data_IF_142347561860
#
_entry.id   IF_142347561860
#
_cell.length_a   1.000
_cell.length_b   1.000
_cell.length_c   1.000
_cell.angle_alpha   90.00
_cell.angle_beta   90.00
_cell.angle_gamma   90.00
#
_symmetry.space_group_name_H-M   'P 1'
#
loop_
_entity.id
_entity.type
_entity.pdbx_description
1 polymer ?
#
# COMPACT_ATOMS: atom_id res chain seq x y z
N UNK A 1 26.34 5.15 4.71
CA UNK A 1 27.15 3.75 5.72
C UNK A 1 26.32 2.70 5.08
N UNK A 2 27.30 1.70 4.74
CA UNK A 2 26.71 0.53 4.09
C UNK A 2 26.56 -0.40 5.37
N UNK A 3 25.55 -0.88 5.36
CA UNK A 3 24.89 -1.78 5.83
C UNK A 3 25.86 -2.62 6.64
N UNK A 4 26.69 -3.28 5.92
CA UNK A 4 27.45 -4.32 6.66
C UNK A 4 28.28 -3.69 7.51
N UNK A 5 28.58 -2.45 7.29
CA UNK A 5 29.44 -1.50 8.56
C UNK A 5 29.13 -1.23 10.12
N UNK A 6 27.79 -1.79 10.05
CA UNK A 6 27.06 -1.58 11.61
C UNK A 6 27.21 -3.04 11.88
N UNK A 7 27.06 -4.11 10.84
CA UNK A 7 26.88 -5.50 11.42
C UNK A 7 28.24 -5.99 11.94
N UNK A 8 29.33 -5.50 11.08
CA UNK A 8 30.82 -6.26 11.07
C UNK A 8 30.78 -5.53 13.01
N UNK A 9 30.15 -4.37 13.42
CA UNK A 9 30.71 -3.49 14.79
C UNK A 9 29.83 -4.47 15.66
N UNK A 10 28.57 -4.81 15.84
CA UNK A 10 27.78 -5.81 16.52
C UNK A 10 28.06 -6.94 16.54
N UNK A 11 29.15 -7.50 15.47
CA UNK A 11 29.57 -9.01 15.63
C UNK A 11 30.82 -8.88 16.18
N UNK A 12 31.68 -7.92 16.11
CA UNK A 12 32.93 -7.73 17.67
C UNK A 12 32.91 -7.89 18.80
N UNK A 13 31.16 -7.31 19.25
CA UNK A 13 31.15 -7.51 20.39
C UNK A 13 29.90 -8.27 21.56
N UNK A 14 29.26 -8.89 20.56
CA UNK A 14 28.28 -9.79 20.72
C UNK A 14 28.77 -11.26 20.65
N UNK A 15 28.24 -12.33 21.59
CA UNK A 15 28.73 -13.59 21.51
C UNK A 15 27.40 -14.25 20.61
N UNK A 16 26.46 -13.92 20.48
CA UNK A 16 25.61 -14.66 19.34
C UNK A 16 23.90 -13.18 19.08
N UNK A 17 23.94 -13.56 18.34
CA UNK A 17 23.00 -12.42 17.11
C UNK A 17 22.08 -13.37 16.63
N UNK A 18 20.74 -12.75 16.98
CA UNK A 18 18.94 -13.43 16.29
C UNK A 18 18.74 -12.73 15.83
N UNK A 19 18.58 -12.76 14.30
CA UNK A 19 17.69 -12.30 13.12
C UNK A 19 16.76 -13.05 12.94
N UNK A 20 15.22 -11.86 13.67
CA UNK A 20 13.97 -12.48 13.75
C UNK A 20 12.96 -11.31 13.15
N UNK A 21 12.45 -11.47 11.90
CA UNK A 21 11.38 -10.48 11.23
C UNK A 21 10.44 -11.26 10.71
N UNK A 22 9.01 -10.78 11.08
CA UNK A 22 7.90 -11.45 9.98
C UNK A 22 8.13 -11.03 8.28
N UNK A 23 8.63 -10.35 8.01
CA UNK A 23 9.47 -9.56 6.13
C UNK A 23 10.69 -10.31 5.73
N UNK A 24 11.30 -11.17 6.41
CA UNK A 24 12.71 -11.23 6.20
C UNK A 24 12.65 -12.16 4.84
N UNK A 25 11.94 -12.42 4.04
CA UNK A 25 11.83 -13.16 3.16
C UNK A 25 12.12 -12.19 1.88
N UNK A 26 12.45 -12.85 1.07
CA UNK A 26 13.71 -13.73 0.70
C UNK A 26 15.12 -13.43 1.82
N UNK A 27 15.37 -14.25 2.31
CA UNK A 27 16.42 -14.53 3.05
C UNK A 27 17.88 -14.18 2.58
N UNK A 28 17.91 -14.50 1.43
CA UNK A 28 19.40 -14.73 0.40
C UNK A 28 19.60 -13.03 0.08
N UNK A 29 18.45 -12.59 0.23
CA UNK A 29 18.89 -10.89 0.04
C UNK A 29 19.39 -9.98 1.51
N UNK A 30 18.69 -10.93 2.38
CA UNK A 30 18.92 -10.09 3.50
C UNK A 30 20.52 -10.31 3.91
N UNK A 31 20.99 -11.78 3.71
CA UNK A 31 22.12 -12.08 4.07
C UNK A 31 23.00 -11.38 3.33
N UNK A 32 22.82 -11.04 2.01
CA UNK A 32 23.58 -10.32 1.08
C UNK A 32 23.98 -9.18 1.61
N UNK A 33 23.28 -8.44 2.54
CA UNK A 33 23.43 -6.81 2.91
C UNK A 33 23.89 -7.00 4.21
N UNK A 34 24.10 -7.89 4.75
CA UNK A 34 25.04 -8.03 6.16
C UNK A 34 26.88 -8.05 6.22
N UNK A 35 26.85 -8.18 5.03
CA UNK A 35 28.51 -7.99 4.91
C UNK A 35 28.86 -9.41 5.45
N UNK A 36 30.64 -9.44 5.23
CA UNK A 36 31.14 -10.46 5.33
C UNK A 36 31.71 -11.09 6.95
N UNK A 37 31.20 -10.31 7.87
CA UNK A 37 31.31 -10.11 9.28
C UNK A 37 30.80 -11.01 9.77
N UNK A 38 29.46 -10.31 9.30
CA UNK A 38 27.92 -11.38 10.01
C UNK A 38 28.00 -12.51 9.17
N UNK A 39 28.49 -12.78 7.96
CA UNK A 39 28.13 -14.21 6.73
C UNK A 39 29.06 -14.92 7.54
N UNK A 40 30.03 -14.99 8.21
CA UNK A 40 31.42 -15.77 8.60
C UNK A 40 30.97 -16.73 10.09
N UNK A 41 29.74 -15.56 10.26
CA UNK A 41 29.32 -16.41 11.83
C UNK A 41 28.10 -16.74 11.70
N UNK A 42 27.48 -16.84 10.11
CA UNK A 42 26.02 -17.08 10.33
C UNK A 42 26.22 -18.47 10.24
N UNK A 43 25.06 -18.85 11.11
CA UNK A 43 24.30 -20.30 11.00
C UNK A 43 23.08 -20.77 10.20
N UNK A 44 23.04 -21.66 9.60
CA UNK A 44 22.22 -21.94 8.19
C UNK A 44 21.31 -23.56 8.35
N UNK A 45 22.67 -24.06 9.27
CA UNK A 45 21.40 -25.22 10.18
C UNK A 45 21.41 -25.04 11.40
N UNK A 46 20.17 -26.12 11.95
CA UNK A 46 19.14 -26.34 10.89
C UNK A 46 18.79 -24.62 9.87
N UNK A 47 18.01 -25.28 9.17
CA UNK A 47 18.02 -24.15 8.49
C UNK A 47 16.76 -22.63 9.24
N UNK A 48 16.63 -21.57 8.37
CA UNK A 48 16.48 -20.79 9.86
C UNK A 48 14.93 -20.66 9.62
N UNK A 49 13.99 -20.68 10.49
CA UNK A 49 12.86 -20.84 11.40
C UNK A 49 12.17 -19.90 10.30
N UNK A 50 11.00 -20.39 9.58
CA UNK A 50 10.47 -19.73 8.14
C UNK A 50 8.84 -20.40 9.08
N UNK A 51 7.94 -18.95 9.63
CA UNK A 51 6.64 -19.11 10.14
C UNK A 51 5.81 -19.26 9.26
N UNK A 52 4.52 -19.88 8.57
CA UNK A 52 4.26 -19.65 7.31
C UNK A 52 3.19 -18.49 7.50
N UNK A 53 2.49 -17.79 6.30
CA UNK A 53 1.73 -16.62 6.26
C UNK A 53 0.71 -17.24 7.50
N UNK A 54 0.24 -16.14 8.02
CA UNK A 54 -1.11 -16.17 8.74
C UNK A 54 -2.38 -15.96 7.35
N UNK A 55 -2.28 -15.61 7.28
CA UNK A 55 -2.92 -15.05 5.77
C UNK A 55 -3.36 -15.95 5.38
N UNK A 56 -4.11 -17.22 4.98
CA UNK A 56 -4.64 -18.18 4.50
C UNK A 56 -4.92 -17.60 2.68
N UNK A 57 -4.37 -18.33 1.77
CA UNK A 57 -3.89 -17.84 0.36
C UNK A 57 -5.71 -17.79 -0.56
N UNK A 58 -6.52 -18.50 0.42
CA UNK A 58 -7.86 -17.67 0.08
C UNK A 58 -8.65 -16.51 0.62
N UNK A 59 -7.71 -15.29 1.41
CA UNK A 59 -8.06 -14.47 1.67
C UNK A 59 -6.85 -13.35 0.77
N UNK A 60 -5.91 -14.24 -0.40
CA UNK A 60 -4.92 -13.43 -0.97
C UNK A 60 -5.49 -12.81 -2.54
N UNK A 61 -5.59 -12.35 -2.97
CA UNK A 61 -6.54 -12.02 -4.19
C UNK A 61 -5.57 -10.70 -5.02
N UNK A 62 -4.78 -11.11 -6.14
CA UNK A 62 -4.13 -10.62 -7.13
C UNK A 62 -4.73 -9.93 -8.01
N UNK A 63 -5.56 -8.26 -8.21
CA UNK A 63 -6.53 -7.85 -8.92
C UNK A 63 -5.23 -6.59 -9.66
N UNK A 64 -5.30 -7.51 -11.28
CA UNK A 64 -4.97 -6.65 -12.06
C UNK A 64 -5.44 -5.72 -12.76
N UNK A 65 -4.81 -4.44 -12.69
CA UNK A 65 -5.90 -3.27 -13.37
C UNK A 65 -4.89 -2.78 -14.26
N UNK A 66 -5.80 -2.42 -15.51
CA UNK A 66 -5.52 -2.21 -17.00
C UNK A 66 -5.17 -0.04 -16.34
N UNK A 67 -3.67 0.30 -16.59
CA UNK A 67 -4.28 1.92 -16.68
C UNK A 67 -3.92 2.27 -17.72
N UNK A 68 -4.07 3.61 -18.11
CA UNK A 68 -3.50 4.30 -19.29
C UNK A 68 -2.15 4.20 -19.78
N UNK A 69 -1.52 4.19 -18.62
CA UNK A 69 0.05 4.36 -18.78
C UNK A 69 0.46 3.70 -17.76
N UNK A 70 1.95 3.36 -17.73
CA UNK A 70 2.77 2.96 -16.61
C UNK A 70 2.72 3.49 -15.32
N UNK A 71 2.58 2.67 -14.03
CA UNK A 71 2.99 2.87 -13.31
C UNK A 71 4.03 3.65 -12.17
N UNK A 72 4.57 4.36 -12.92
CA UNK A 72 5.73 5.26 -12.87
C UNK A 72 5.59 6.52 -11.89
N UNK A 73 6.73 6.89 -11.39
CA UNK A 73 6.56 7.63 -10.15
C UNK A 73 6.25 9.22 -11.10
N UNK A 74 6.95 9.00 -12.35
CA UNK A 74 6.79 10.56 -12.97
C UNK A 74 5.49 10.79 -13.36
N UNK A 75 4.39 9.18 -13.67
CA UNK A 75 3.25 9.07 -14.44
C UNK A 75 2.45 9.82 -13.05
N UNK A 76 2.68 8.94 -11.51
CA UNK A 76 1.79 9.20 -10.45
C UNK A 76 1.83 10.75 -10.00
N UNK A 77 2.82 11.61 -10.37
CA UNK A 77 2.56 12.94 -9.78
C UNK A 77 1.60 14.03 -11.24
N UNK A 78 1.40 12.73 -12.66
CA UNK A 78 0.33 14.02 -12.93
C UNK A 78 -0.90 13.39 -12.60
N UNK A 79 -2.04 14.49 -12.53
CA UNK A 79 -3.36 14.77 -12.46
C UNK A 79 -3.99 13.62 -12.59
N UNK A 80 -4.50 13.81 -13.94
CA UNK A 80 -4.97 12.64 -14.69
C UNK A 80 -4.83 11.49 -14.37
N UNK A 81 -3.50 10.76 -14.12
CA UNK A 81 -3.13 9.64 -13.76
C UNK A 81 -3.70 9.16 -12.20
N UNK A 82 -3.37 10.32 -11.33
CA UNK A 82 -3.99 10.14 -9.99
C UNK A 82 -5.64 9.90 -10.16
N UNK A 83 -6.33 10.58 -11.13
CA UNK A 83 -7.62 10.55 -11.26
C UNK A 83 -7.89 8.99 -11.85
N UNK A 84 -7.70 8.73 -12.38
CA UNK A 84 -7.52 7.10 -13.15
C UNK A 84 -7.22 6.39 -12.21
N UNK A 85 -6.47 6.38 -11.38
CA UNK A 85 -6.07 4.99 -9.89
C UNK A 85 -7.49 5.20 -8.76
N UNK A 86 -7.52 6.59 -8.70
CA UNK A 86 -8.46 7.02 -7.74
C UNK A 86 -10.03 6.53 -8.23
N UNK A 87 -10.06 6.48 -9.41
CA UNK A 87 -11.90 5.49 -9.94
C UNK A 87 -11.47 4.33 -9.63
N UNK A 88 -10.29 3.44 -10.17
CA UNK A 88 -9.80 2.02 -10.30
C UNK A 88 -9.96 1.96 -8.28
N UNK A 89 -9.39 2.17 -7.51
CA UNK A 89 -9.28 1.93 -6.42
C UNK A 89 -10.94 2.32 -5.86
N UNK A 90 -11.81 3.08 -6.05
CA UNK A 90 -13.14 3.66 -5.54
C UNK A 90 -14.23 2.23 -6.18
N UNK A 91 -13.67 1.53 -7.34
CA UNK A 91 -13.87 0.48 -7.83
C UNK A 91 -14.08 -0.84 -6.83
N UNK A 92 -12.77 -1.46 -6.35
CA UNK A 92 -12.05 -2.25 -5.58
C UNK A 92 -12.96 -1.57 -4.36
N UNK A 93 -12.91 -0.34 -3.54
CA UNK A 93 -13.42 -0.51 -2.30
C UNK A 93 -14.77 -0.40 -1.80
N UNK A 94 -15.74 -0.29 -3.18
CA UNK A 94 -17.27 -1.00 -3.13
C UNK A 94 -17.10 -2.32 -3.20
N UNK A 95 -16.05 -3.37 -3.09
CA UNK A 95 -16.25 -4.47 -3.13
C UNK A 95 -16.00 -5.34 -1.51
N UNK A 96 -15.24 -4.71 -0.84
CA UNK A 96 -15.27 -4.70 0.32
C UNK A 96 -16.27 -4.86 1.25
N UNK A 97 -16.52 -5.85 1.87
CA UNK A 97 -17.46 -5.82 2.72
C UNK A 97 -17.59 -5.10 4.19
N UNK A 98 -18.20 -4.66 5.01
CA UNK A 98 -18.54 -4.36 6.12
C UNK A 98 -17.74 -2.93 6.74
N UNK A 99 -17.98 -2.05 5.73
CA UNK A 99 -17.44 -0.93 5.95
C UNK A 99 -16.26 -0.70 7.44
N UNK A 100 -15.67 -1.31 7.54
CA UNK A 100 -14.41 -1.49 8.11
C UNK A 100 -13.14 -0.82 7.03
N UNK A 101 -12.62 -0.03 7.97
CA UNK A 101 -11.27 0.90 7.34
C UNK A 101 -10.67 -0.17 6.17
N UNK A 102 -10.00 0.48 5.17
CA UNK A 102 -9.10 0.49 4.09
C UNK A 102 -7.71 0.91 4.53
N UNK A 103 -6.94 0.17 4.36
CA UNK A 103 -5.77 0.38 3.95
C UNK A 103 -5.03 0.68 2.98
N UNK A 104 -4.25 2.01 2.12
CA UNK A 104 -3.55 1.76 1.27
C UNK A 104 -2.19 2.70 1.70
N UNK A 105 -1.48 1.95 0.47
CA UNK A 105 -0.15 2.45 0.64
C UNK A 105 -0.04 2.91 -0.36
N UNK A 106 0.79 4.24 -0.23
CA UNK A 106 1.53 4.61 -1.96
C UNK A 106 2.92 4.47 -1.60
N UNK A 107 3.34 4.94 -2.76
CA UNK A 107 4.93 4.53 -3.35
C UNK A 107 5.90 6.01 -2.82
N UNK A 108 4.77 7.43 -2.20
CA UNK A 108 5.36 8.36 -2.16
C UNK A 108 4.73 9.60 -1.43
N UNK A 109 5.28 9.88 -0.20
CA UNK A 109 4.68 10.99 0.67
C UNK A 109 3.59 12.08 -0.60
N UNK A 110 4.85 12.50 -1.09
CA UNK A 110 4.59 13.52 -2.54
C UNK A 110 2.88 12.72 -3.26
N UNK A 111 3.02 11.56 -3.55
CA UNK A 111 1.87 10.93 -4.42
C UNK A 111 0.71 11.33 -3.62
N UNK A 112 0.65 10.90 -1.97
CA UNK A 112 -0.29 11.45 -1.03
C UNK A 112 -1.02 12.99 -1.00
N UNK A 113 0.18 13.78 -1.18
CA UNK A 113 -0.07 15.03 -0.73
C UNK A 113 -1.15 15.53 -2.37
N UNK A 114 -0.44 15.07 -3.16
CA UNK A 114 -1.11 15.26 -4.45
C UNK A 114 -2.86 14.74 -4.73
N UNK A 115 -2.70 13.25 -4.18
CA UNK A 115 -4.07 12.75 -4.42
C UNK A 115 -4.84 12.93 -3.53
N UNK A 116 -4.86 13.21 -2.20
CA UNK A 116 -6.01 13.64 -1.25
C UNK A 116 -6.75 14.67 -1.60
N UNK A 117 -5.52 15.74 -1.99
CA UNK A 117 -6.71 17.08 -2.68
C UNK A 117 -7.67 16.47 -4.06
N UNK A 118 -6.89 16.43 -4.76
CA UNK A 118 -7.21 15.74 -6.76
C UNK A 118 -8.77 15.07 -6.18
N UNK A 119 -8.86 13.78 -4.95
CA UNK A 119 -9.53 12.73 -5.21
C UNK A 119 -10.75 13.96 -4.45
N UNK A 120 -10.70 14.46 -3.07
CA UNK A 120 -11.17 15.14 -2.54
C UNK A 120 -11.89 16.72 -3.12
N UNK A 121 -11.17 17.01 -3.84
CA UNK A 121 -11.88 18.35 -4.68
C UNK A 121 -13.16 17.57 -5.58
N UNK A 122 -12.95 16.73 -6.19
CA UNK A 122 -13.58 15.69 -7.24
C UNK A 122 -14.95 15.13 -6.55
N UNK A 123 -14.95 14.58 -5.17
CA UNK A 123 -15.75 14.37 -4.17
C UNK A 123 -16.87 15.74 -4.01
N UNK A 124 -16.20 16.34 -3.64
CA UNK A 124 -16.85 17.63 -3.29
C UNK A 124 -17.59 18.24 -4.64
N UNK A 125 -16.90 18.46 -5.86
CA UNK A 125 -17.78 18.89 -6.77
C UNK A 125 -18.90 17.81 -7.28
N UNK A 126 -18.61 16.84 -6.97
CA UNK A 126 -19.81 15.46 -7.49
C UNK A 126 -20.62 15.97 -6.27
N UNK A 127 -20.62 15.75 -5.26
CA UNK A 127 -21.84 16.61 -3.84
C UNK A 127 -21.97 17.87 -4.58
N UNK A 128 -22.09 19.16 -4.90
CA UNK A 128 -22.47 19.99 -5.63
C UNK A 128 -23.15 20.19 -6.52
N UNK A 129 -22.75 19.10 -7.54
CA UNK A 129 -23.75 18.95 -8.82
C UNK A 129 -24.71 18.17 -8.85
N UNK A 130 -24.84 16.98 -7.94
CA UNK A 130 -25.42 15.58 -7.97
C UNK A 130 -26.53 16.01 -6.86
N UNK A 131 -26.80 17.38 -6.68
CA UNK A 131 -27.90 17.26 -5.13
C UNK A 131 -28.19 18.61 -5.11
N UNK A 132 -28.09 19.73 -6.15
CA UNK A 132 -29.02 20.35 -6.83
C UNK A 132 -29.96 20.73 -7.55
N UNK A 133 -31.07 20.08 -7.22
CA UNK A 133 -32.28 20.50 -7.86
C UNK A 133 -33.37 19.94 -6.60
N UNK A 134 -34.13 20.78 -6.75
CA UNK A 134 -35.22 20.93 -5.34
C UNK A 134 -35.77 21.74 -6.65
N UNK A 135 -36.64 20.88 -6.91
CA UNK A 135 -37.89 21.13 -8.06
C UNK A 135 -38.21 20.33 -9.07
N UNK A 136 -38.77 19.32 -8.25
CA UNK A 136 -40.20 18.70 -8.78
C UNK A 136 -40.59 18.20 -7.82
N UNK A 137 -41.29 18.85 -6.56
CA UNK A 137 -42.54 18.25 -5.87
C UNK A 137 -43.69 18.73 -5.98
N UNK A 138 -44.26 18.37 -7.06
CA UNK A 138 -45.64 18.35 -7.92
C UNK A 138 -46.44 18.42 -6.68
N UNK A 139 -47.40 19.86 -6.83
CA UNK A 139 -48.34 20.49 -5.75
C UNK A 139 -49.36 19.64 -5.69
N UNK A 140 -49.97 19.14 -4.34
CA UNK A 140 -51.15 18.44 -4.33
C UNK A 140 -52.08 18.88 -4.71
N UNK A 141 -53.15 18.26 -5.77
CA UNK A 141 -54.72 18.81 -5.65
C UNK A 141 -55.29 19.53 -5.07
N UNK A 142 -55.88 20.61 -5.45
CA UNK A 142 -56.72 21.40 -4.44
C UNK A 142 -58.10 20.70 -4.79
N UNK A 143 -58.42 20.13 -3.83
CA UNK A 143 -60.23 19.50 -3.50
C UNK A 143 -60.71 20.84 -3.77
N UNK A 144 -62.07 20.68 -4.38
CA UNK A 144 -63.08 21.09 -4.48
C UNK A 144 -64.16 20.72 -3.66
#
# INVERSE_FOLDING_TARGET
MVSGAVFSQLTDVADSIVLASGTLHPHEAVISELGSGFQRRLQLKPPPLAAPHVIPQTQLQVLPYKTAKPCTHENLLQEEFLEDIGHKLLQVLRCVPGGNGVLVFFSSGQVVERAIPLWNRKVLARKTSAWMKPDDVAAPPTAN
#
